data_IF_129136612392
#
_entry.id   IF_129136612392
#
_cell.length_a   1.000
_cell.length_b   1.000
_cell.length_c   1.000
_cell.angle_alpha   90.00
_cell.angle_beta   90.00
_cell.angle_gamma   90.00
#
_symmetry.space_group_name_H-M   'P 1'
#
loop_
_entity.id
_entity.type
_entity.pdbx_description
1 polymer ?
#
# COMPACT_ATOMS: atom_id res chain seq x y z
N UNK A 1 -30.82 0.05 -20.50
CA UNK A 1 -29.46 0.45 -21.42
C UNK A 1 -29.26 1.75 -21.41
N UNK A 2 -27.57 1.98 -20.71
CA UNK A 2 -26.73 3.36 -20.54
C UNK A 2 -26.32 3.46 -21.88
N UNK A 3 -26.70 4.87 -22.61
CA UNK A 3 -25.40 4.88 -24.13
C UNK A 3 -24.60 5.99 -23.65
N UNK A 4 -23.65 6.13 -23.71
CA UNK A 4 -23.04 7.25 -23.65
C UNK A 4 -22.05 7.88 -24.86
N UNK A 5 -22.56 9.39 -25.40
CA UNK A 5 -21.57 9.39 -26.83
C UNK A 5 -20.42 10.77 -26.08
N UNK A 6 -19.54 9.78 -26.67
CA UNK A 6 -17.96 11.11 -26.61
C UNK A 6 -18.16 11.19 -28.62
N UNK A 7 -17.64 12.97 -28.13
CA UNK A 7 -16.79 13.40 -29.13
C UNK A 7 -15.95 13.98 -29.44
N UNK A 8 -14.83 13.03 -29.62
CA UNK A 8 -13.41 13.58 -30.06
C UNK A 8 -13.07 15.11 -30.91
N UNK A 9 -11.78 15.63 -30.98
CA UNK A 9 -12.09 16.73 -31.19
C UNK A 9 -11.45 16.97 -32.73
N UNK A 10 -11.44 15.58 -33.40
CA UNK A 10 -10.52 15.43 -34.54
C UNK A 10 -11.90 14.68 -35.59
N UNK A 11 -13.39 14.84 -35.37
CA UNK A 11 -14.66 14.56 -36.06
C UNK A 11 -14.87 13.46 -35.84
N UNK A 12 -14.12 11.97 -34.61
CA UNK A 12 -14.54 11.17 -34.85
C UNK A 12 -15.38 10.99 -32.99
N UNK A 13 -16.59 10.64 -33.24
CA UNK A 13 -17.09 10.06 -32.41
C UNK A 13 -17.37 8.21 -32.19
N UNK A 14 -17.42 8.18 -30.48
CA UNK A 14 -17.67 6.75 -30.30
C UNK A 14 -18.90 6.54 -29.04
N UNK A 15 -19.75 5.59 -29.17
CA UNK A 15 -20.98 5.32 -28.39
C UNK A 15 -20.60 4.53 -27.89
N UNK A 16 -20.45 4.33 -26.59
CA UNK A 16 -20.88 3.13 -25.47
C UNK A 16 -22.01 2.57 -25.28
N UNK A 17 -22.72 1.13 -25.20
CA UNK A 17 -23.73 0.80 -25.06
C UNK A 17 -23.47 -0.58 -23.80
N UNK A 18 -23.84 0.25 -22.81
CA UNK A 18 -23.60 -1.09 -21.65
C UNK A 18 -25.13 -1.31 -20.58
N UNK A 19 -25.04 -1.81 -20.12
CA UNK A 19 -26.37 -2.77 -19.55
C UNK A 19 -26.15 -1.81 -17.83
N UNK A 20 -27.29 -1.61 -17.79
CA UNK A 20 -27.53 -0.75 -16.35
C UNK A 20 -27.82 -1.97 -15.39
N UNK A 21 -27.75 -3.24 -15.60
CA UNK A 21 -27.48 -3.97 -14.42
C UNK A 21 -25.98 -4.90 -13.71
N UNK A 22 -25.03 -4.04 -14.61
CA UNK A 22 -23.69 -4.10 -14.78
C UNK A 22 -23.10 -3.14 -14.77
N UNK A 23 -23.36 -1.98 -14.79
CA UNK A 23 -22.59 -0.74 -14.88
C UNK A 23 -23.88 0.49 -14.25
N UNK A 24 -23.01 1.35 -13.37
CA UNK A 24 -23.51 2.05 -13.29
C UNK A 24 -23.10 3.87 -14.20
N UNK A 25 -23.53 4.53 -14.34
CA UNK A 25 -23.59 5.70 -14.85
C UNK A 25 -21.78 6.11 -14.54
N UNK A 26 -21.83 6.64 -13.48
CA UNK A 26 -20.12 6.94 -13.24
C UNK A 26 -19.01 6.02 -14.29
N UNK A 27 -19.63 4.53 -13.95
CA UNK A 27 -18.47 3.79 -14.32
C UNK A 27 -18.05 3.74 -15.91
N UNK A 28 -19.60 4.09 -16.43
CA UNK A 28 -19.50 4.08 -18.09
C UNK A 28 -18.76 5.54 -18.71
N UNK A 29 -18.55 6.38 -17.71
CA UNK A 29 -18.54 8.00 -18.18
C UNK A 29 -16.80 7.59 -17.61
N UNK A 30 -16.46 6.88 -17.05
CA UNK A 30 -15.26 6.96 -16.51
C UNK A 30 -14.53 5.65 -18.00
N UNK A 31 -15.14 4.76 -18.29
CA UNK A 31 -14.97 3.85 -19.49
C UNK A 31 -14.71 4.64 -21.36
N UNK A 32 -15.86 5.86 -21.21
CA UNK A 32 -15.54 6.82 -22.07
C UNK A 32 -14.67 7.90 -22.10
N UNK A 33 -13.89 8.23 -20.96
CA UNK A 33 -12.84 8.78 -20.84
C UNK A 33 -11.55 8.01 -20.59
N UNK A 34 -11.53 6.72 -20.42
CA UNK A 34 -10.53 5.75 -20.74
C UNK A 34 -9.88 5.68 -22.53
N UNK A 35 -11.16 5.29 -23.30
CA UNK A 35 -11.27 4.88 -24.36
C UNK A 35 -10.46 6.37 -25.13
N UNK A 36 -11.35 7.34 -25.25
CA UNK A 36 -10.53 8.94 -25.72
C UNK A 36 -9.12 8.97 -24.90
N UNK A 37 -9.25 9.04 -24.10
CA UNK A 37 -7.16 8.62 -23.83
C UNK A 37 -6.58 8.05 -24.17
N UNK A 38 -6.67 6.84 -24.33
CA UNK A 38 -6.18 6.07 -25.58
C UNK A 38 -6.38 6.47 -26.62
N UNK A 39 -7.36 6.61 -27.35
CA UNK A 39 -7.32 7.26 -28.56
C UNK A 39 -5.92 8.84 -29.00
N UNK A 40 -6.44 9.60 -28.02
CA UNK A 40 -5.58 10.56 -28.23
C UNK A 40 -4.29 10.17 -27.79
N UNK A 41 -3.65 9.34 -27.24
CA UNK A 41 -2.31 8.32 -27.12
C UNK A 41 -1.75 7.94 -28.30
N UNK A 42 -3.14 7.23 -29.05
CA UNK A 42 -2.50 6.85 -30.48
C UNK A 42 -2.70 7.69 -31.57
N UNK A 43 -3.58 8.79 -31.60
CA UNK A 43 -3.93 9.39 -33.03
C UNK A 43 -3.11 11.08 -32.38
N UNK A 44 -2.35 11.56 -31.35
CA UNK A 44 -1.58 12.88 -31.29
C UNK A 44 -0.44 12.39 -31.31
N UNK A 45 0.43 13.11 -32.28
CA UNK A 45 1.87 12.79 -32.26
C UNK A 45 2.56 13.62 -31.01
N UNK A 46 3.02 12.68 -29.80
CA UNK A 46 3.48 13.50 -28.77
C UNK A 46 4.65 13.55 -29.25
N UNK A 47 5.37 14.61 -29.14
CA UNK A 47 6.64 15.03 -30.23
C UNK A 47 7.77 14.25 -29.20
N UNK A 48 7.35 13.49 -27.51
CA UNK A 48 7.97 12.76 -26.69
C UNK A 48 8.89 11.60 -27.21
N UNK A 49 7.46 11.01 -27.72
CA UNK A 49 7.33 9.48 -27.97
C UNK A 49 7.46 9.24 -29.44
N UNK A 50 8.17 7.94 -29.93
CA UNK A 50 8.90 7.26 -31.11
C UNK A 50 8.17 7.21 -31.61
N UNK A 51 7.89 7.92 -33.46
CA UNK A 51 6.63 7.38 -34.35
C UNK A 51 6.28 5.65 -34.06
N UNK A 52 6.98 4.74 -33.80
CA UNK A 52 7.13 3.77 -33.39
C UNK A 52 6.33 2.95 -32.02
N UNK A 53 5.80 3.70 -31.55
CA UNK A 53 5.31 3.59 -30.12
C UNK A 53 4.26 1.84 -30.28
N UNK A 54 5.11 1.08 -28.92
CA UNK A 54 4.13 -0.71 -28.88
C UNK A 54 3.01 -0.36 -28.34
N UNK A 55 2.11 -1.14 -29.02
CA UNK A 55 0.68 -1.26 -28.26
C UNK A 55 0.90 -1.29 -26.73
N UNK A 56 1.88 -2.04 -25.99
CA UNK A 56 1.75 -2.30 -24.50
C UNK A 56 2.39 -0.90 -23.55
N UNK A 57 2.77 0.20 -24.48
CA UNK A 57 3.73 1.50 -23.84
C UNK A 57 2.03 2.28 -23.73
N UNK A 58 1.18 2.01 -24.43
CA UNK A 58 -0.03 2.76 -24.06
C UNK A 58 -1.48 2.51 -22.53
N UNK A 59 -1.22 3.83 -22.27
CA UNK A 59 -1.84 3.85 -20.72
C UNK A 59 -2.94 3.69 -20.54
N UNK A 60 -3.87 3.02 -20.18
CA UNK A 60 -5.22 2.90 -19.83
C UNK A 60 -5.65 3.72 -18.85
N UNK A 61 -4.50 3.87 -17.68
CA UNK A 61 -4.97 4.56 -16.73
C UNK A 61 -4.95 6.07 -16.77
N UNK A 62 -5.39 6.75 -16.39
CA UNK A 62 -5.69 8.36 -16.45
C UNK A 62 -4.90 9.09 -15.37
N UNK A 63 -4.22 9.87 -15.87
CA UNK A 63 -3.58 11.01 -15.35
C UNK A 63 -4.03 11.10 -13.71
N UNK A 64 -5.31 11.33 -12.99
CA UNK A 64 -5.74 11.37 -12.32
C UNK A 64 -5.28 10.16 -11.10
N UNK A 65 -5.52 9.35 -11.46
CA UNK A 65 -5.98 7.65 -11.17
C UNK A 65 -3.89 6.86 -10.69
N UNK A 66 -3.27 7.98 -11.67
CA UNK A 66 -2.15 8.16 -11.11
C UNK A 66 -1.93 8.42 -10.40
N UNK A 67 -2.39 9.73 -9.55
CA UNK A 67 -2.29 10.28 -8.32
C UNK A 67 -2.48 9.68 -7.33
N UNK A 68 -3.81 8.81 -7.55
CA UNK A 68 -4.52 8.21 -6.48
C UNK A 68 -3.22 6.89 -6.00
N UNK A 69 -3.14 6.20 -7.08
CA UNK A 69 -2.05 4.76 -7.30
C UNK A 69 -0.62 5.49 -6.17
N UNK A 70 -0.52 6.69 -7.10
CA UNK A 70 0.82 7.15 -5.88
C UNK A 70 0.51 7.35 -4.56
N UNK A 71 -0.46 8.12 -4.16
CA UNK A 71 -1.12 8.23 -2.90
C UNK A 71 -1.27 6.79 -1.90
N UNK A 72 -1.71 5.75 -2.72
CA UNK A 72 -2.21 4.73 -1.78
C UNK A 72 -0.48 3.75 -1.76
N UNK A 73 0.10 3.91 -2.54
CA UNK A 73 1.44 3.24 -2.49
C UNK A 73 2.35 4.17 -1.36
N UNK A 74 2.30 5.17 -1.18
CA UNK A 74 2.88 6.26 -0.57
C UNK A 74 2.26 6.37 0.91
N UNK A 75 1.46 5.79 1.33
CA UNK A 75 0.58 5.63 2.64
C UNK A 75 1.35 4.07 2.51
N UNK A 76 1.75 3.43 2.23
CA UNK A 76 2.31 1.82 2.88
C UNK A 76 3.71 2.09 3.34
N UNK A 77 4.10 2.67 2.81
CA UNK A 77 5.92 2.89 2.04
C UNK A 77 6.67 3.72 2.78
N UNK A 78 5.85 4.82 3.56
CA UNK A 78 6.14 6.40 4.56
C UNK A 78 5.82 5.76 5.68
N UNK A 79 5.35 4.49 6.28
CA UNK A 79 6.02 4.56 7.99
C UNK A 79 7.13 4.36 7.86
N UNK A 80 8.17 5.65 8.17
CA UNK A 80 9.55 5.91 8.75
C UNK A 80 10.25 4.75 8.91
N UNK A 81 11.80 4.72 8.44
CA UNK A 81 12.22 2.78 8.49
C UNK A 81 12.30 2.92 10.18
N UNK A 82 11.39 1.96 10.82
CA UNK A 82 11.63 2.25 12.04
C UNK A 82 12.73 1.49 12.38
N UNK A 83 13.29 2.27 13.07
CA UNK A 83 14.71 1.78 13.84
C UNK A 83 14.69 0.48 14.09
N UNK A 84 15.50 -0.42 13.70
CA UNK A 84 15.28 -1.94 13.41
C UNK A 84 15.70 -2.63 15.20
N UNK A 85 14.85 -1.91 16.05
CA UNK A 85 14.83 -2.57 17.23
C UNK A 85 14.51 -3.52 17.51
N UNK A 86 15.08 -4.91 17.57
CA UNK A 86 14.11 -5.93 17.44
C UNK A 86 13.14 -5.99 18.68
N UNK A 87 11.81 -6.50 18.86
CA UNK A 87 11.27 -6.69 19.73
C UNK A 87 11.59 -6.75 21.20
N UNK A 88 12.72 -7.79 21.52
CA UNK A 88 13.47 -7.59 22.74
C UNK A 88 14.20 -6.08 22.93
N UNK A 89 14.69 -5.51 22.18
CA UNK A 89 15.50 -3.84 22.13
C UNK A 89 14.02 -3.31 22.75
N UNK A 90 13.27 -3.42 21.56
CA UNK A 90 12.04 -2.33 22.45
C UNK A 90 11.29 -2.61 23.38
N UNK A 91 11.40 -3.55 23.78
CA UNK A 91 11.10 -3.95 25.36
C UNK A 91 11.39 -3.46 26.59
N UNK A 92 13.07 -3.88 25.81
CA UNK A 92 13.90 -3.27 27.45
C UNK A 92 13.97 -1.87 27.72
N UNK A 93 14.09 -1.24 26.48
CA UNK A 93 13.84 0.27 26.21
C UNK A 93 12.41 0.91 27.58
N UNK A 94 11.55 0.19 26.99
CA UNK A 94 10.23 0.70 27.59
C UNK A 94 10.60 0.28 29.29
N UNK A 95 10.80 -0.76 29.36
CA UNK A 95 10.97 -1.55 30.82
C UNK A 95 11.99 -0.71 31.76
N UNK A 96 13.37 0.29 31.15
CA UNK A 96 13.99 1.09 31.53
C UNK A 96 13.34 2.38 32.11
N UNK A 97 12.37 2.80 31.54
CA UNK A 97 12.04 3.72 31.41
C UNK A 97 10.59 3.51 32.79
N UNK A 98 9.87 2.27 32.82
CA UNK A 98 8.85 2.57 33.14
C UNK A 98 8.81 0.86 34.58
N UNK A 99 9.92 0.48 35.03
CA UNK A 99 10.41 -0.52 35.95
C UNK A 99 8.81 -0.76 36.97
N UNK A 100 8.51 -0.08 37.24
CA UNK A 100 7.34 0.04 38.73
C UNK A 100 6.04 -0.57 38.05
N UNK A 101 5.74 -0.12 36.28
CA UNK A 101 4.49 -0.60 35.69
C UNK A 101 4.20 -1.75 35.50
N UNK A 102 2.97 -2.22 35.90
CA UNK A 102 2.74 -3.33 35.38
C UNK A 102 2.55 -3.75 33.66
N UNK A 103 2.76 -4.55 33.73
CA UNK A 103 3.62 -5.11 32.29
C UNK A 103 2.17 -6.38 31.66
N UNK A 104 2.52 -7.39 32.51
CA UNK A 104 1.64 -8.80 32.49
C UNK A 104 0.60 -9.05 33.38
N UNK A 105 -0.77 -9.44 33.45
CA UNK A 105 -1.54 -9.44 34.53
C UNK A 105 -2.26 -11.03 34.34
N UNK A 106 -2.42 -11.82 35.26
CA UNK A 106 -2.36 -13.13 35.32
C UNK A 106 -3.29 -13.57 36.40
N UNK A 107 -4.58 -13.62 36.47
CA UNK A 107 -5.24 -13.61 37.53
C UNK A 107 -5.04 -12.82 38.60
N UNK A 108 -4.78 -13.34 39.82
CA UNK A 108 -4.38 -12.47 41.10
C UNK A 108 -2.65 -11.96 40.69
N UNK A 109 -1.65 -12.78 39.90
CA UNK A 109 -0.84 -12.25 39.64
C UNK A 109 -0.72 -11.18 38.58
N UNK A 110 0.44 -10.08 38.77
CA UNK A 110 1.01 -9.38 37.81
C UNK A 110 2.32 -8.94 38.00
N UNK A 111 3.16 -8.94 36.95
CA UNK A 111 4.41 -8.81 36.91
C UNK A 111 4.95 -7.33 36.23
N UNK A 112 5.39 -6.55 37.38
CA UNK A 112 5.76 -4.73 36.82
C UNK A 112 7.07 -5.13 34.93
N UNK A 113 7.03 -4.18 34.09
CA UNK A 113 8.40 -4.18 33.53
C UNK A 113 9.19 -4.90 34.01
N UNK A 114 9.76 -4.74 35.04
CA UNK A 114 11.08 -4.79 35.89
C UNK A 114 11.58 -5.98 35.80
N UNK A 115 10.34 -6.73 36.67
CA UNK A 115 10.25 -8.28 37.15
C UNK A 115 10.31 -9.28 35.68
N UNK A 116 9.63 -8.75 34.40
CA UNK A 116 9.68 -9.22 33.60
C UNK A 116 10.55 -9.38 32.81
N UNK A 117 11.16 -8.37 32.82
CA UNK A 117 12.29 -7.79 32.07
C UNK A 117 13.54 -9.16 32.94
N UNK A 118 13.43 -8.77 33.92
CA UNK A 118 14.13 -9.65 34.60
C UNK A 118 14.63 -11.14 34.29
N UNK A 119 12.95 -11.55 34.91
CA UNK A 119 12.76 -12.98 34.52
C UNK A 119 13.15 -13.49 32.66
N UNK A 120 12.76 -12.78 31.81
CA UNK A 120 13.18 -13.05 30.76
C UNK A 120 14.82 -13.06 30.17
N UNK A 121 15.66 -12.01 31.04
CA UNK A 121 17.16 -12.12 31.08
C UNK A 121 17.66 -13.25 31.43
N UNK A 122 17.18 -13.91 32.45
CA UNK A 122 17.24 -14.91 33.18
C UNK A 122 17.27 -16.04 32.46
N UNK A 123 15.94 -16.16 32.24
CA UNK A 123 15.52 -17.51 31.08
C UNK A 123 16.92 -17.63 30.04
N UNK A 124 16.75 -16.60 29.53
CA UNK A 124 18.01 -16.48 28.25
C UNK A 124 19.18 -16.88 28.53
N UNK A 125 19.90 -16.27 29.35
CA UNK A 125 21.02 -16.73 29.85
C UNK A 125 20.67 -18.09 30.36
N UNK A 126 19.75 -18.89 30.91
CA UNK A 126 19.86 -20.36 30.87
C UNK A 126 19.82 -21.05 29.63
N UNK A 127 18.57 -20.39 28.75
CA UNK A 127 19.00 -21.13 27.34
C UNK A 127 20.16 -20.91 26.88
N UNK A 128 20.87 -19.77 26.41
CA UNK A 128 22.32 -20.21 26.10
C UNK A 128 23.21 -20.77 26.45
N UNK A 129 23.12 -20.88 28.23
CA UNK A 129 23.84 -21.51 28.79
C UNK A 129 23.40 -23.08 28.57
N UNK A 130 22.48 -23.79 28.44
CA UNK A 130 22.03 -24.90 28.73
C UNK A 130 22.07 -25.45 27.11
N UNK A 131 22.31 -24.45 26.20
CA UNK A 131 21.81 -24.73 24.80
C UNK A 131 23.03 -24.55 24.02
N UNK A 132 24.40 -23.96 24.27
CA UNK A 132 25.12 -23.40 24.18
C UNK A 132 25.37 -23.81 22.40
N UNK A 133 25.35 -23.29 21.44
CA UNK A 133 25.91 -23.32 20.03
C UNK A 133 27.10 -24.08 20.38
N UNK A 134 27.67 -25.68 19.45
CA UNK A 134 28.58 -25.85 19.10
C UNK A 134 29.00 -24.63 17.76
N UNK A 135 29.61 -24.21 18.15
CA UNK A 135 30.71 -23.53 16.72
C UNK A 135 31.76 -24.28 16.56
#
# INVERSE_FOLDING_TARGET
MLTFVHNLSAGVSFSLTCSQDLFDETTVQLLASRVSYLLHQLFEPNPALPKEQSLYQLSIVLSQEHVLIHTLKTNDINRSPAIFNTVPQSFSQVAFSHLQKVSVELDEQALTYGELLFYAQQFAFLLINVHCVKE
#
